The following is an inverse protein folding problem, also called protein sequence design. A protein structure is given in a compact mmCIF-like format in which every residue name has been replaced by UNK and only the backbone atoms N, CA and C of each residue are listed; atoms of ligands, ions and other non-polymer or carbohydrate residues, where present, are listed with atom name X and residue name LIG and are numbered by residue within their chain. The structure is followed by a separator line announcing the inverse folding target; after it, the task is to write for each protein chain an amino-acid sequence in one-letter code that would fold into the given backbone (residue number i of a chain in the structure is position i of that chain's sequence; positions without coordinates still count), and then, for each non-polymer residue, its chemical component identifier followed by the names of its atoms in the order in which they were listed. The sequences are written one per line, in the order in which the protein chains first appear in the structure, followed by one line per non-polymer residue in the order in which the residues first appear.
data_IF_443999051774
#
_entry.id   IF_443999051774
#
_cell.length_a   1.000
_cell.length_b   1.000
_cell.length_c   1.000
_cell.angle_alpha   90.00
_cell.angle_beta   90.00
_cell.angle_gamma   90.00
#
_symmetry.space_group_name_H-M   'P 1'
#
loop_
_entity.id
_entity.type
_entity.pdbx_description
1 polymer ?
#
# COMPACT_ATOMS: atom_id res chain seq x y z
N UNK A 1 -79.89 -31.64 -7.34
CA UNK A 1 -78.82 -32.03 -7.35
C UNK A 1 -78.15 -30.79 -7.99
N UNK A 2 -76.81 -30.35 -7.42
CA UNK A 2 -76.54 -28.38 -7.44
C UNK A 2 -75.32 -28.63 -7.75
N UNK A 3 -74.34 -28.89 -8.79
CA UNK A 3 -72.94 -28.79 -9.23
C UNK A 3 -72.35 -27.36 -9.03
N UNK A 4 -71.43 -27.28 -7.80
CA UNK A 4 -70.49 -26.27 -7.82
C UNK A 4 -69.19 -26.36 -8.57
N UNK A 5 -68.91 -25.69 -9.11
CA UNK A 5 -67.79 -25.56 -9.92
C UNK A 5 -67.24 -25.07 -8.78
N UNK A 6 -65.79 -25.33 -8.27
CA UNK A 6 -64.59 -24.61 -7.76
C UNK A 6 -63.74 -23.73 -8.83
N UNK A 7 -63.34 -23.27 -9.50
CA UNK A 7 -62.62 -22.06 -9.99
C UNK A 7 -61.56 -22.24 -9.26
N UNK A 8 -60.14 -23.41 -9.96
CA UNK A 8 -58.86 -23.08 -8.92
C UNK A 8 -58.24 -21.19 -10.15
N UNK A 9 -57.79 -20.48 -9.03
CA UNK A 9 -57.44 -19.19 -9.37
C UNK A 9 -55.65 -19.30 -9.22
N UNK A 10 -55.00 -19.71 -9.94
CA UNK A 10 -53.79 -19.96 -10.27
C UNK A 10 -53.26 -18.68 -10.17
N UNK A 11 -52.52 -18.00 -8.90
CA UNK A 11 -51.72 -17.32 -8.69
C UNK A 11 -50.09 -17.72 -9.67
N UNK A 12 -49.77 -16.78 -10.57
CA UNK A 12 -48.50 -16.71 -11.38
C UNK A 12 -47.81 -15.76 -10.23
N UNK A 13 -46.94 -16.73 -9.75
CA UNK A 13 -44.98 -15.79 -8.82
C UNK A 13 -44.43 -14.69 -10.38
N UNK A 14 -44.48 -13.67 -10.21
CA UNK A 14 -43.38 -13.15 -10.92
C UNK A 14 -42.34 -13.97 -11.18
N UNK A 15 -41.72 -14.22 -12.40
CA UNK A 15 -40.25 -14.55 -12.77
C UNK A 15 -39.02 -13.87 -11.75
N UNK A 16 -38.52 -14.32 -11.41
CA UNK A 16 -37.49 -13.28 -10.53
C UNK A 16 -36.59 -12.48 -11.53
N UNK A 17 -36.81 -11.55 -10.47
CA UNK A 17 -35.60 -10.62 -10.67
C UNK A 17 -34.26 -10.67 -10.68
N UNK A 18 -33.70 -10.85 -11.52
CA UNK A 18 -31.91 -11.40 -11.58
C UNK A 18 -31.50 -9.95 -10.87
N UNK A 19 -30.63 -10.71 -9.69
CA UNK A 19 -30.47 -9.68 -8.72
C UNK A 19 -29.38 -9.47 -9.45
N UNK A 20 -28.66 -8.08 -9.37
CA UNK A 20 -27.40 -7.89 -9.99
C UNK A 20 -26.13 -7.67 -9.31
N UNK A 21 -25.35 -8.45 -9.90
CA UNK A 21 -23.80 -8.73 -9.35
C UNK A 21 -23.37 -7.47 -8.60
N UNK A 22 -23.45 -8.05 -7.06
CA UNK A 22 -23.00 -7.29 -5.97
C UNK A 22 -21.42 -6.97 -6.49
N UNK A 23 -20.86 -6.01 -6.68
CA UNK A 23 -19.33 -5.32 -6.73
C UNK A 23 -18.61 -5.96 -5.77
N UNK A 24 -17.26 -7.19 -6.66
CA UNK A 24 -16.49 -7.85 -5.44
C UNK A 24 -16.08 -6.16 -4.78
N UNK A 25 -15.71 -6.36 -3.30
CA UNK A 25 -15.20 -5.46 -2.66
C UNK A 25 -13.80 -5.09 -3.44
N UNK A 26 -13.64 -3.98 -2.96
CA UNK A 26 -11.84 -3.69 -3.49
C UNK A 26 -11.55 -2.22 -2.42
N UNK A 27 -10.11 -2.46 -2.47
CA UNK A 27 -9.15 -1.23 -1.40
C UNK A 27 -9.62 0.46 -2.29
N UNK A 28 -10.43 0.95 -2.23
CA UNK A 28 -10.39 2.52 -2.74
C UNK A 28 -9.32 3.13 -2.13
N UNK A 29 -9.26 4.07 -3.08
CA UNK A 29 -7.99 4.79 -3.20
C UNK A 29 -8.42 6.45 -4.17
N UNK A 30 -7.95 7.42 -3.41
CA UNK A 30 -8.50 8.82 -3.63
C UNK A 30 -7.37 9.57 -3.72
N UNK A 31 -7.10 10.67 -4.58
CA UNK A 31 -6.34 11.36 -4.62
C UNK A 31 -5.88 12.35 -6.21
N UNK A 32 -5.31 13.20 -6.26
CA UNK A 32 -5.00 13.91 -7.21
C UNK A 32 -4.09 12.95 -7.93
N UNK A 33 -4.56 12.18 -9.81
CA UNK A 33 -3.23 11.82 -10.57
C UNK A 33 -2.24 11.98 -10.54
N UNK A 34 -1.80 13.19 -10.51
CA UNK A 34 -0.59 13.72 -10.24
C UNK A 34 0.65 13.81 -9.11
N UNK A 35 -0.45 13.69 -8.09
CA UNK A 35 0.16 13.02 -6.71
C UNK A 35 0.95 12.22 -6.41
N UNK A 36 2.06 12.24 -5.88
CA UNK A 36 3.25 11.25 -5.74
C UNK A 36 2.56 9.64 -4.88
N UNK A 37 1.72 10.33 -3.96
CA UNK A 37 1.19 9.29 -2.77
C UNK A 37 -0.89 9.50 -2.64
N UNK A 38 -1.75 8.09 -2.14
CA UNK A 38 -2.96 8.64 -2.44
C UNK A 38 -3.29 9.47 -0.71
N UNK A 39 -4.43 10.71 -1.52
CA UNK A 39 -5.16 10.92 -0.36
C UNK A 39 -5.25 10.56 0.73
N UNK A 40 -6.56 9.25 0.30
CA UNK A 40 -6.59 8.13 1.23
C UNK A 40 -6.82 6.69 0.44
N UNK A 41 -7.19 5.80 1.76
CA UNK A 41 -7.11 4.35 1.09
C UNK A 41 -8.47 3.87 2.36
N UNK A 42 -9.31 3.13 1.45
CA UNK A 42 -10.50 2.55 2.09
C UNK A 42 -10.50 1.26 1.96
N UNK A 43 -10.27 0.54 3.11
CA UNK A 43 -10.17 -1.07 3.56
C UNK A 43 -11.58 -1.28 3.37
N UNK A 44 -12.11 -2.01 2.57
CA UNK A 44 -13.56 -3.02 2.87
C UNK A 44 -13.46 -4.15 3.73
N UNK A 45 -15.00 -4.67 4.53
CA UNK A 45 -14.59 -5.28 5.58
C UNK A 45 -14.47 -6.47 5.09
N UNK A 46 -13.86 -7.56 5.86
CA UNK A 46 -13.12 -8.52 5.89
C UNK A 46 -11.70 -9.08 4.94
N UNK A 47 -10.97 -8.06 4.85
CA UNK A 47 -9.76 -7.80 4.26
C UNK A 47 -8.95 -8.36 5.31
N UNK A 48 -7.77 -8.63 4.84
CA UNK A 48 -6.30 -9.69 5.13
C UNK A 48 -5.41 -8.11 5.70
N UNK A 49 -4.88 -7.82 6.59
CA UNK A 49 -4.42 -7.00 6.65
C UNK A 49 -2.44 -7.71 7.05
N UNK A 50 -1.50 -7.18 6.64
CA UNK A 50 -0.46 -7.53 7.19
C UNK A 50 0.46 -5.91 7.28
N UNK A 51 1.00 -5.88 8.41
CA UNK A 51 1.83 -5.22 9.00
C UNK A 51 3.62 -5.10 8.84
N UNK A 52 4.15 -4.19 8.02
CA UNK A 52 5.65 -4.70 8.22
C UNK A 52 6.06 -3.62 8.97
N UNK A 53 7.29 -3.95 9.64
CA UNK A 53 7.93 -3.10 10.44
C UNK A 53 9.13 -2.56 10.01
N UNK A 54 9.43 -1.69 11.01
CA UNK A 54 10.20 -0.60 9.92
C UNK A 54 12.15 -1.63 9.91
N UNK A 55 11.83 -0.49 8.31
CA UNK A 55 13.19 -1.38 7.65
C UNK A 55 14.35 -0.47 7.21
N UNK A 56 15.21 -0.23 7.55
CA UNK A 56 16.74 0.10 6.90
C UNK A 56 17.18 -0.72 5.35
N UNK A 57 18.10 0.62 5.38
CA UNK A 57 18.65 -0.47 4.19
C UNK A 57 19.68 -0.85 4.76
N UNK A 58 20.51 -1.88 3.33
CA UNK A 58 21.85 -3.10 3.49
C UNK A 58 22.51 -1.95 2.99
N UNK A 59 23.95 -2.37 3.40
CA UNK A 59 25.22 -1.72 3.19
C UNK A 59 25.34 -1.86 1.64
N UNK A 60 26.23 -0.51 1.05
CA UNK A 60 25.71 -0.60 -0.33
C UNK A 60 27.41 -1.74 -1.08
N UNK A 61 28.02 -1.85 -0.23
CA UNK A 61 29.09 -3.26 -0.21
C UNK A 61 28.90 -3.91 1.02
N UNK A 62 29.38 -4.89 1.04
CA UNK A 62 29.29 -5.72 2.42
C UNK A 62 30.79 -6.24 3.20
N UNK A 63 31.81 -5.65 2.20
CA UNK A 63 33.18 -5.20 3.13
C UNK A 63 33.21 -4.00 3.56
N UNK A 64 32.09 -3.17 3.74
CA UNK A 64 31.68 -1.87 4.06
C UNK A 64 30.76 -1.97 5.03
N UNK A 65 30.35 -2.28 6.30
CA UNK A 65 29.04 -2.53 7.16
C UNK A 65 28.46 -1.28 7.48
N UNK A 66 29.09 -0.13 7.09
CA UNK A 66 28.68 1.24 7.85
C UNK A 66 28.53 2.10 6.85
N UNK A 67 28.69 1.70 5.50
CA UNK A 67 28.35 2.52 3.94
C UNK A 67 27.06 1.98 3.40
N UNK A 68 25.92 3.32 3.94
CA UNK A 68 24.67 2.74 3.49
C UNK A 68 24.13 3.82 2.12
N UNK A 69 25.21 4.37 1.99
CA UNK A 69 25.07 5.46 0.82
C UNK A 69 24.54 6.75 1.18
N UNK A 70 23.67 7.39 0.37
CA UNK A 70 22.66 8.78 0.49
C UNK A 70 21.03 8.29 0.63
N UNK A 71 20.20 9.36 1.02
CA UNK A 71 19.33 9.51 0.96
C UNK A 71 18.56 8.46 -0.48
N UNK A 72 18.62 8.70 -1.47
CA UNK A 72 18.12 7.97 -2.57
C UNK A 72 18.60 6.64 -2.77
N UNK A 73 19.70 6.04 -2.65
CA UNK A 73 20.55 4.90 -2.69
C UNK A 73 19.72 3.90 -0.96
N UNK A 74 19.39 4.49 -0.21
CA UNK A 74 18.89 3.49 0.91
C UNK A 74 17.57 3.55 1.03
N UNK A 75 16.56 4.80 0.03
CA UNK A 75 15.39 4.30 -0.23
C UNK A 75 15.49 3.26 -1.32
N UNK A 76 16.04 2.88 -1.90
CA UNK A 76 16.24 2.14 -3.08
C UNK A 76 16.01 0.56 -2.61
N UNK A 77 17.15 0.68 -2.00
CA UNK A 77 17.72 -0.61 -0.86
C UNK A 77 16.70 -1.18 -0.16
N UNK A 78 15.68 -0.20 0.78
CA UNK A 78 14.45 -0.60 1.41
C UNK A 78 13.34 -0.83 0.90
N UNK A 79 13.08 -0.14 -0.27
CA UNK A 79 11.53 -0.69 -1.11
C UNK A 79 12.11 -2.05 -2.17
N UNK A 80 13.37 -2.22 -2.39
CA UNK A 80 13.40 -3.54 -2.87
C UNK A 80 13.29 -4.56 -2.03
N UNK A 81 13.59 -4.12 -0.52
CA UNK A 81 13.73 -5.65 0.20
C UNK A 81 12.21 -5.77 0.83
N UNK A 82 11.43 -4.54 0.77
CA UNK A 82 10.18 -4.55 1.22
C UNK A 82 9.06 -5.52 0.14
N UNK A 83 9.86 -5.15 -1.49
CA UNK A 83 9.11 -5.72 -2.52
C UNK A 83 9.37 -7.22 -2.41
N UNK A 84 10.36 -7.98 -2.02
CA UNK A 84 10.82 -9.35 -1.89
C UNK A 84 10.38 -9.71 -0.76
N UNK A 85 10.32 -9.33 0.05
CA UNK A 85 9.31 -9.43 1.57
C UNK A 85 7.68 -9.98 1.04
N UNK A 86 7.10 -8.98 0.66
CA UNK A 86 5.85 -8.86 0.07
C UNK A 86 5.80 -10.03 -0.70
N UNK A 87 6.31 -9.98 -1.93
CA UNK A 87 6.60 -11.22 -2.57
C UNK A 87 6.72 -12.80 -2.36
N UNK A 88 7.83 -12.89 -1.19
CA UNK A 88 7.77 -14.33 -0.80
C UNK A 88 6.54 -14.36 0.23
N UNK A 89 5.77 -13.27 0.58
CA UNK A 89 4.61 -13.44 1.10
C UNK A 89 3.64 -13.78 0.27
N UNK A 90 3.38 -13.78 -0.88
CA UNK A 90 2.59 -13.29 -1.46
C UNK A 90 1.33 -12.70 -1.67
N UNK A 91 1.88 -11.21 -1.47
CA UNK A 91 2.05 -10.08 -1.29
C UNK A 91 2.63 -9.38 -2.53
N UNK A 92 2.11 -8.10 -3.14
CA UNK A 92 2.89 -7.47 -3.89
C UNK A 92 3.09 -6.06 -3.39
N UNK A 93 3.18 -4.96 -4.35
CA UNK A 93 3.42 -3.40 -3.28
C UNK A 93 2.19 -2.71 -3.40
N UNK A 94 1.55 -3.24 -4.80
CA UNK A 94 0.49 -2.90 -5.18
C UNK A 94 -0.51 -3.05 -3.57
N UNK A 95 -0.48 -3.82 -2.81
CA UNK A 95 -1.42 -4.33 -1.97
C UNK A 95 -0.66 -2.88 -1.07
N UNK A 96 -0.04 -2.57 -0.51
CA UNK A 96 0.16 -1.21 0.47
C UNK A 96 -0.58 0.13 0.68
N UNK A 97 -0.97 -0.44 1.67
CA UNK A 97 -2.23 1.14 1.21
C UNK A 97 -1.68 1.97 2.32
N UNK A 98 -0.91 2.19 3.35
CA UNK A 98 -0.16 3.00 4.25
C UNK A 98 1.53 3.07 4.34
N UNK A 99 2.05 4.18 4.45
CA UNK A 99 3.79 3.99 4.72
C UNK A 99 3.73 5.47 5.88
N UNK A 100 4.82 4.73 6.69
CA UNK A 100 5.67 6.20 7.26
C UNK A 100 6.95 5.94 6.94
N UNK A 101 7.29 6.85 6.85
CA UNK A 101 8.95 7.51 6.13
C UNK A 101 9.60 8.27 7.41
N UNK A 102 10.79 7.59 7.98
CA UNK A 102 11.31 8.46 8.79
C UNK A 102 12.55 8.74 8.12
N UNK A 103 13.04 9.78 8.40
CA UNK A 103 14.61 10.56 7.63
C UNK A 103 15.20 11.27 8.43
N UNK A 104 16.65 11.11 8.38
CA UNK A 104 17.50 11.47 8.87
C UNK A 104 18.46 12.68 8.47
N UNK A 105 18.49 13.80 8.67
CA UNK A 105 19.30 14.93 7.52
C UNK A 105 20.28 14.44 7.49
N UNK A 106 20.84 13.82 6.30
CA UNK A 106 22.19 14.13 5.89
C UNK A 106 23.27 14.94 6.80
N UNK A 107 23.23 16.11 6.47
CA UNK A 107 23.85 16.91 7.18
C UNK A 107 23.39 17.16 8.97
N UNK A 108 24.65 17.84 9.59
CA UNK A 108 23.82 17.87 10.65
C UNK A 108 23.27 19.34 10.77
N UNK A 109 21.92 19.22 11.81
CA UNK A 109 21.17 20.70 11.70
C UNK A 109 20.28 21.16 10.34
N UNK A 110 20.94 19.92 9.40
CA UNK A 110 20.31 20.14 7.96
C UNK A 110 18.70 19.85 7.88
N UNK A 111 18.06 19.18 6.80
CA UNK A 111 16.68 19.21 6.82
C UNK A 111 17.05 17.72 5.84
N UNK A 112 15.86 17.06 6.02
CA UNK A 112 16.10 15.70 5.33
C UNK A 112 15.85 15.91 3.58
N UNK A 113 16.38 14.83 3.23
CA UNK A 113 16.82 14.66 1.68
C UNK A 113 15.36 14.14 1.29
N UNK A 114 14.22 14.48 1.00
CA UNK A 114 13.01 14.19 0.64
C UNK A 114 12.78 14.40 -0.52
N UNK A 115 14.01 14.93 -1.24
CA UNK A 115 13.69 15.40 -3.01
C UNK A 115 14.46 13.61 -3.41
N UNK A 116 15.33 13.47 -2.50
CA UNK A 116 15.97 11.89 -2.90
C UNK A 116 15.17 11.23 -2.77
N UNK A 117 14.46 11.07 -1.35
CA UNK A 117 13.61 9.90 -1.13
C UNK A 117 12.35 9.72 -2.16
N UNK A 118 11.52 10.92 -2.75
CA UNK A 118 10.60 11.16 -3.58
C UNK A 118 10.89 10.63 -4.87
N UNK A 119 12.08 11.07 -5.27
CA UNK A 119 13.00 10.68 -7.15
C UNK A 119 12.72 9.01 -6.82
N UNK A 120 13.23 7.86 -6.00
CA UNK A 120 13.29 7.17 -5.41
C UNK A 120 11.80 6.26 -5.79
N UNK A 121 10.92 6.73 -4.60
CA UNK A 121 10.03 6.43 -4.62
C UNK A 121 8.72 6.01 -5.86
N UNK A 122 8.74 7.27 -6.43
CA UNK A 122 8.00 7.07 -8.07
C UNK A 122 8.46 6.34 -9.24
N UNK A 123 9.63 5.58 -8.66
CA UNK A 123 9.87 3.84 -9.39
C UNK A 123 9.52 3.21 -8.90
N UNK A 124 8.79 2.96 -7.83
CA UNK A 124 8.29 1.86 -7.32
C UNK A 124 6.65 2.15 -7.05
N UNK A 125 6.24 3.05 -7.09
CA UNK A 125 4.38 3.44 -7.30
C UNK A 125 3.94 4.47 -8.05
N UNK A 126 3.05 4.30 -8.62
CA UNK A 126 2.70 5.01 -9.51
C UNK A 126 3.21 4.78 -10.77
N UNK A 127 3.69 3.77 -11.20
CA UNK A 127 4.23 3.24 -12.30
C UNK A 127 2.87 2.39 -13.21
N UNK A 128 3.21 2.82 -14.79
CA UNK A 128 2.16 1.60 -15.21
C UNK A 128 2.35 0.09 -15.15
N UNK A 129 3.29 -0.12 -14.23
CA UNK A 129 3.35 -1.54 -14.22
C UNK A 129 2.30 -1.56 -12.62
N UNK A 130 2.98 -0.76 -11.76
CA UNK A 130 2.07 -0.83 -10.45
C UNK A 130 1.72 0.59 -9.97
N UNK A 131 0.59 0.42 -10.57
CA UNK A 131 -0.28 1.85 -10.42
C UNK A 131 -1.03 2.62 -9.27
N UNK A 132 -0.64 1.40 -8.08
CA UNK A 132 -1.35 1.89 -6.75
C UNK A 132 -0.45 2.93 -5.81
N UNK A 133 -0.50 3.61 -5.56
CA UNK A 133 -0.20 4.78 -4.50
C UNK A 133 -0.58 4.49 -2.78
N UNK A 134 0.24 4.51 -1.97
CA UNK A 134 -0.14 4.14 -0.35
C UNK A 134 -0.16 5.89 -0.16
N UNK A 135 -1.59 5.48 0.73
CA UNK A 135 -1.14 7.16 1.63
C UNK A 135 -0.03 7.01 2.39
N UNK A 136 0.64 8.31 2.83
CA UNK A 136 1.95 8.24 3.49
C UNK A 136 1.82 9.51 4.43
N UNK A 137 2.78 8.86 5.11
CA UNK A 137 3.55 10.28 6.23
C UNK A 137 5.33 10.25 6.20
N UNK A 138 5.82 11.47 6.15
CA UNK A 138 7.00 11.71 5.49
C UNK A 138 7.46 12.68 7.28
N UNK A 139 8.49 12.17 7.81
CA UNK A 139 8.82 12.94 9.04
C UNK A 139 10.55 13.29 9.05
N UNK A 140 10.77 14.26 9.63
CA UNK A 140 12.31 14.05 9.95
C UNK A 140 12.43 13.72 11.25
N UNK A 141 13.41 12.42 11.55
CA UNK A 141 13.75 12.10 12.92
C UNK A 141 15.07 13.08 13.40
N UNK A 142 15.27 12.91 15.09
CA UNK A 142 17.16 13.56 15.24
C UNK A 142 17.83 12.28 15.01
N UNK A 143 17.41 11.00 14.61
CA UNK A 143 18.17 10.07 14.68
C UNK A 143 17.60 8.80 14.51
N UNK A 144 18.54 7.40 13.55
CA UNK A 144 17.64 6.28 12.99
C UNK A 144 18.77 5.25 14.10
N UNK A 145 18.84 4.29 14.18
CA UNK A 145 19.21 2.76 14.73
C UNK A 145 20.57 3.08 14.61
N UNK A 146 21.39 3.13 13.66
CA UNK A 146 22.86 3.86 13.67
C UNK A 146 23.16 5.52 12.91
N UNK A 147 24.24 5.95 13.08
CA UNK A 147 24.94 6.97 12.80
C UNK A 147 24.74 7.23 11.43
N UNK A 148 24.67 6.23 10.02
CA UNK A 148 24.53 6.25 8.97
C UNK A 148 23.32 5.86 8.12
N UNK A 149 22.39 5.78 8.99
CA UNK A 149 21.14 5.37 8.52
C UNK A 149 20.41 6.45 8.61
N UNK A 150 20.10 7.13 7.00
CA UNK A 150 19.48 8.02 6.68
C UNK A 150 17.70 7.78 6.37
N UNK A 151 17.68 6.29 6.53
CA UNK A 151 16.22 6.50 5.84
C UNK A 151 15.19 5.14 6.61
N UNK A 152 14.30 5.03 7.23
CA UNK A 152 13.34 3.99 7.65
C UNK A 152 12.12 4.14 7.31
N UNK A 153 11.46 2.85 6.91
CA UNK A 153 9.97 2.85 6.13
C UNK A 153 9.61 1.88 6.96
N UNK A 154 8.36 2.34 7.45
CA UNK A 154 7.53 0.99 7.71
C UNK A 154 5.90 0.65 6.72
N UNK A 155 5.29 -0.10 6.44
CA UNK A 155 3.78 -0.29 5.68
C UNK A 155 3.01 -1.17 6.28
N UNK A 156 1.69 -1.01 5.85
CA UNK A 156 0.68 -1.47 6.11
C UNK A 156 0.17 -1.91 4.44
N UNK A 157 -0.06 -3.53 4.58
CA UNK A 157 -0.63 -3.92 3.27
C UNK A 157 -1.90 -4.43 3.78
N UNK A 158 -2.88 -4.00 2.66
CA UNK A 158 -4.61 -4.75 2.28
C UNK A 158 -4.63 -5.51 1.50
N UNK A 159 -5.47 -6.66 1.66
CA UNK A 159 -6.08 -7.18 0.35
C UNK A 159 -7.44 -7.85 0.73
N UNK A 160 -8.21 -7.05 -0.42
CA UNK A 160 -9.77 -7.29 -0.38
C UNK A 160 -10.37 -9.07 -0.48
N UNK A 161 -11.12 -9.44 0.20
CA UNK A 161 -12.17 -10.90 0.20
C UNK A 161 -12.01 -11.18 -0.90
#
# INVERSE_FOLDING_TARGET
MKYVIAAALALALPAGATAKPVPKPMIERTGMPTAVISGTAMIPAGSKILYLSGTTASPVDPAKPDDFGDTATQTKSILTKMKATLEGMGWSLGDVVKMNVFLVAPEAGGRMDAAGMNGVFKTFFGTPDQPNKPTRSTVQVAALGRPTTLVEIEAIAAKAP
#
